data_IF_527048933036
#
_entry.id   IF_527048933036
#
_cell.length_a   1.000
_cell.length_b   1.000
_cell.length_c   1.000
_cell.angle_alpha   90.00
_cell.angle_beta   90.00
_cell.angle_gamma   90.00
#
_symmetry.space_group_name_H-M   'P 1'
#
loop_
_entity.id
_entity.type
_entity.pdbx_description
1 polymer ?
#
# COMPACT_ATOMS: atom_id res chain seq x y z
N UNK A 1 10.15 -3.61 -5.16
CA UNK A 1 10.22 -2.31 -3.99
C UNK A 1 11.33 -3.07 -2.99
N UNK A 2 11.09 -4.36 -2.86
CA UNK A 2 12.07 -5.12 -1.40
C UNK A 2 13.62 -4.90 -1.99
N UNK A 3 14.13 -5.20 -3.18
CA UNK A 3 14.96 -4.79 -3.38
C UNK A 3 16.06 -3.27 -3.26
N UNK A 4 14.76 -2.05 -3.30
CA UNK A 4 15.10 -0.22 -2.86
C UNK A 4 15.21 -0.45 -1.25
N UNK A 5 15.03 -1.62 -0.37
CA UNK A 5 14.70 -1.68 1.15
C UNK A 5 14.03 -1.54 1.61
N UNK A 6 12.29 -1.58 1.01
CA UNK A 6 11.04 -1.10 1.14
C UNK A 6 10.23 -2.37 1.47
N UNK A 7 9.69 -1.99 2.80
CA UNK A 7 8.53 -3.15 2.68
C UNK A 7 7.46 -2.81 3.25
N UNK A 8 6.77 -3.97 2.24
CA UNK A 8 5.48 -4.27 2.07
C UNK A 8 4.58 -4.04 3.67
N UNK A 9 3.22 -3.40 3.01
CA UNK A 9 2.81 -2.98 4.54
C UNK A 9 1.00 -3.45 4.22
N UNK A 10 0.59 -3.43 3.43
CA UNK A 10 -0.73 -4.14 2.79
C UNK A 10 -1.36 -3.42 1.12
N UNK A 11 -1.93 -4.10 1.23
CA UNK A 11 -2.85 -4.23 -0.25
C UNK A 11 -4.15 -3.30 -0.35
N UNK A 12 -4.76 -2.61 -1.46
CA UNK A 12 -6.01 -1.87 -1.19
C UNK A 12 -6.41 -1.66 -2.92
N UNK A 13 -7.77 -1.40 -3.16
CA UNK A 13 -8.34 -1.86 -3.93
C UNK A 13 -8.19 -0.02 -4.60
N UNK A 14 -8.52 0.69 -5.90
CA UNK A 14 -8.43 1.86 -6.66
C UNK A 14 -9.04 1.97 -7.43
N UNK A 15 -9.86 2.11 -7.59
CA UNK A 15 -10.58 3.15 -9.13
C UNK A 15 -9.28 3.55 -10.56
N UNK A 16 -8.73 2.81 -11.34
CA UNK A 16 -7.45 3.17 -11.85
C UNK A 16 -8.09 4.03 -13.39
N UNK A 17 -7.54 5.13 -13.09
CA UNK A 17 -7.73 6.61 -14.60
C UNK A 17 -6.77 6.44 -15.17
N UNK A 18 -6.93 6.65 -16.41
CA UNK A 18 -7.88 6.55 -17.27
C UNK A 18 -9.21 5.50 -17.65
N UNK A 19 -8.26 4.19 -17.55
CA UNK A 19 -9.18 2.96 -18.08
C UNK A 19 -10.29 2.48 -17.25
N UNK A 20 -10.73 3.33 -16.14
CA UNK A 20 -12.03 2.96 -15.77
C UNK A 20 -12.04 1.46 -15.27
N UNK A 21 -10.97 0.79 -14.33
CA UNK A 21 -11.71 -0.44 -13.66
C UNK A 21 -11.15 -0.31 -12.23
N UNK A 22 -11.35 -1.35 -11.52
CA UNK A 22 -10.59 -1.31 -10.20
C UNK A 22 -9.34 -2.41 -10.10
N UNK A 23 -8.46 -1.52 -9.74
CA UNK A 23 -7.00 -2.43 -9.59
C UNK A 23 -6.57 -2.62 -8.07
N UNK A 24 -5.71 -3.68 -7.92
CA UNK A 24 -5.20 -4.24 -6.37
C UNK A 24 -3.79 -3.34 -6.40
N UNK A 25 -3.44 -1.91 -5.38
CA UNK A 25 -2.48 -1.60 -5.29
C UNK A 25 -1.84 -1.84 -4.24
N UNK A 26 0.02 -2.53 -4.25
CA UNK A 26 0.71 -3.06 -3.26
C UNK A 26 1.41 -1.21 -2.82
N UNK A 27 0.94 -1.06 -1.60
CA UNK A 27 1.33 -0.02 -0.50
C UNK A 27 3.13 -0.35 0.09
N UNK A 28 3.62 -0.35 -0.37
CA UNK A 28 5.01 -0.28 0.33
C UNK A 28 5.58 1.25 0.97
N UNK A 29 6.41 1.14 1.78
CA UNK A 29 7.14 2.40 2.44
C UNK A 29 8.51 1.90 3.37
N UNK A 30 9.26 3.29 2.90
CA UNK A 30 10.17 3.54 3.59
C UNK A 30 10.82 4.07 4.73
N UNK A 31 10.54 4.45 5.91
CA UNK A 31 11.26 5.38 6.71
C UNK A 31 12.22 5.83 7.11
N UNK A 32 12.63 7.48 6.46
CA UNK A 32 13.93 7.71 6.77
C UNK A 32 14.64 8.38 8.13
N UNK A 33 13.13 7.88 9.19
CA UNK A 33 13.75 8.29 10.20
C UNK A 33 14.05 6.97 10.98
N UNK A 34 14.06 5.90 10.81
CA UNK A 34 14.37 4.62 11.33
C UNK A 34 13.70 3.79 12.18
N UNK A 35 12.07 4.95 12.42
CA UNK A 35 11.16 4.29 12.70
C UNK A 35 10.23 3.73 12.18
N UNK A 36 10.00 1.97 12.17
CA UNK A 36 9.66 1.27 10.80
C UNK A 36 7.91 0.62 11.59
N UNK A 37 7.71 1.30 12.78
CA UNK A 37 6.28 1.07 13.58
C UNK A 37 5.23 1.72 12.75
N UNK A 38 5.57 3.50 12.32
CA UNK A 38 4.47 3.80 11.66
C UNK A 38 4.18 3.68 10.14
N UNK A 39 3.28 3.18 9.98
CA UNK A 39 2.76 3.28 8.46
C UNK A 39 1.74 3.96 7.86
N UNK A 40 1.96 4.48 6.86
CA UNK A 40 0.85 5.29 6.41
C UNK A 40 -0.18 4.87 5.78
N UNK A 41 -1.59 5.01 6.28
CA UNK A 41 -2.70 4.50 6.50
C UNK A 41 -3.60 5.18 5.16
N UNK A 42 -3.28 6.63 5.47
CA UNK A 42 -4.40 7.21 4.03
C UNK A 42 -5.14 6.15 2.65
N UNK A 43 -4.38 5.63 2.47
CA UNK A 43 -5.31 4.74 1.71
C UNK A 43 -6.11 3.23 1.85
N UNK A 44 -5.62 3.02 3.08
CA UNK A 44 -6.00 2.15 4.04
C UNK A 44 -7.34 2.46 4.49
N UNK A 45 -7.50 3.92 5.30
CA UNK A 45 -8.33 4.44 5.83
C UNK A 45 -9.50 4.83 4.65
N UNK A 46 -8.82 4.79 3.76
CA UNK A 46 -10.01 5.35 2.16
C UNK A 46 -10.70 4.29 1.67
N UNK A 47 -10.22 3.25 0.96
CA UNK A 47 -10.32 2.23 0.51
C UNK A 47 -11.82 1.40 1.32
N UNK A 48 -12.50 0.79 0.57
CA UNK A 48 -13.69 0.08 1.09
C UNK A 48 -13.08 -1.10 1.24
N UNK A 49 -12.06 -1.45 0.27
CA UNK A 49 -11.24 -3.14 -0.10
C UNK A 49 -9.92 -3.26 0.13
N UNK A 50 -9.27 -3.75 1.55
CA UNK A 50 -8.44 -3.34 1.80
C UNK A 50 -8.07 -4.71 2.69
N UNK A 51 -6.47 -4.93 2.60
CA UNK A 51 -6.43 -6.12 2.94
C UNK A 51 -4.66 -7.05 2.95
N UNK A 52 -4.34 -7.49 4.02
CA UNK A 52 -2.88 -8.03 4.02
C UNK A 52 -3.02 -9.48 3.42
N UNK A 53 -1.80 -8.65 2.26
CA UNK A 53 -1.59 -10.13 1.24
C UNK A 53 -0.58 -11.44 1.92
N UNK A 54 -1.42 -12.21 1.81
CA UNK A 54 -0.74 -13.82 2.40
C UNK A 54 1.04 -13.80 1.40
N UNK A 55 1.98 -13.79 1.75
CA UNK A 55 3.35 -13.71 1.40
C UNK A 55 3.94 -15.15 1.81
#
# INVERSE_FOLDING_TARGET
MRKLGMTYCYSYEEQWQPKNFPVIFRMYQLNLDGNTDSVYRKYWDTSENHFIEDL
#
